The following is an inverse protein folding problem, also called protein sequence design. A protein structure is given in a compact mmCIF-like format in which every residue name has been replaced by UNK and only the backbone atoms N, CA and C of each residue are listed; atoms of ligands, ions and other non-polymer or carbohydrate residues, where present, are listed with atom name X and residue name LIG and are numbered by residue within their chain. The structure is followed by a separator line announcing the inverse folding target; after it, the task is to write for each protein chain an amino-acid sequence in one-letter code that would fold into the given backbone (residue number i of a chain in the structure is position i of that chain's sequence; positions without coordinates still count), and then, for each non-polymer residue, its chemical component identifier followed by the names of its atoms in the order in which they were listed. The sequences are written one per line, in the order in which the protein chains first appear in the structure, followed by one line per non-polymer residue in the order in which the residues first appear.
data_IF_512545085910
#
_entry.id   IF_512545085910
#
_cell.length_a   1.000
_cell.length_b   1.000
_cell.length_c   1.000
_cell.angle_alpha   90.00
_cell.angle_beta   90.00
_cell.angle_gamma   90.00
#
_symmetry.space_group_name_H-M   'P 1'
#
loop_
_entity.id
_entity.type
_entity.pdbx_description
1 polymer ?
#
# COMPACT_ATOMS: atom_id res chain seq x y z
N UNK A 1 58.08 -1.12 30.05
CA UNK A 1 57.16 -0.39 30.93
C UNK A 1 55.92 0.06 30.03
N UNK A 2 55.25 -0.74 29.75
CA UNK A 2 54.05 -0.02 28.19
C UNK A 2 53.07 0.42 28.60
N UNK A 3 52.56 1.54 28.42
CA UNK A 3 51.58 2.06 28.29
C UNK A 3 50.55 1.93 27.04
N UNK A 4 49.76 0.89 27.45
CA UNK A 4 48.37 0.37 26.84
C UNK A 4 47.79 1.70 26.53
N UNK A 5 47.70 2.88 25.59
CA UNK A 5 46.19 3.48 25.27
C UNK A 5 45.48 2.78 24.91
N UNK A 6 44.50 3.33 25.66
CA UNK A 6 43.25 2.84 25.44
C UNK A 6 42.23 3.03 24.05
N UNK A 7 42.23 2.65 22.89
CA UNK A 7 41.31 3.07 22.02
C UNK A 7 39.76 3.20 22.54
N UNK A 8 39.88 4.57 22.73
CA UNK A 8 38.07 5.28 22.75
C UNK A 8 37.55 4.72 21.51
N UNK A 9 36.23 4.20 21.69
CA UNK A 9 35.09 4.40 20.83
C UNK A 9 34.94 5.08 19.91
N UNK A 10 35.24 5.51 18.92
CA UNK A 10 35.41 6.51 17.76
C UNK A 10 33.47 6.11 17.25
N UNK A 11 32.98 4.79 17.96
CA UNK A 11 31.63 4.39 17.35
C UNK A 11 30.16 5.34 18.32
N UNK A 12 30.52 5.47 19.73
CA UNK A 12 29.70 5.47 20.71
C UNK A 12 29.95 7.53 20.35
N UNK A 13 31.10 8.16 20.09
CA UNK A 13 31.23 9.44 20.08
C UNK A 13 30.41 9.97 18.55
N UNK A 14 30.50 9.45 17.73
CA UNK A 14 29.52 9.78 16.43
C UNK A 14 28.43 9.41 17.09
N UNK A 15 28.03 8.90 17.68
CA UNK A 15 26.29 8.48 17.67
C UNK A 15 25.22 9.59 18.70
N UNK A 16 26.14 9.90 19.93
CA UNK A 16 25.70 11.17 20.73
C UNK A 16 25.88 12.02 20.17
N UNK A 17 26.57 12.23 19.43
CA UNK A 17 26.99 13.83 18.56
C UNK A 17 25.43 14.28 17.88
N UNK A 18 25.08 13.21 16.97
CA UNK A 18 23.97 13.05 15.83
C UNK A 18 22.90 13.14 16.81
N UNK A 19 22.36 12.15 17.69
CA UNK A 19 21.48 12.22 18.83
C UNK A 19 20.74 13.82 18.87
N UNK A 20 22.38 14.61 19.98
CA UNK A 20 21.96 15.75 20.26
C UNK A 20 22.20 17.19 19.37
N UNK A 21 22.90 16.91 18.00
CA UNK A 21 23.09 18.19 17.02
C UNK A 21 22.20 17.85 15.91
N UNK A 22 21.21 16.98 15.66
CA UNK A 22 20.51 17.02 14.40
C UNK A 22 19.38 16.13 15.06
N UNK A 23 19.10 15.15 15.49
CA UNK A 23 17.89 14.24 16.09
C UNK A 23 16.77 15.00 16.92
N UNK A 24 17.61 15.43 17.98
CA UNK A 24 16.52 16.15 19.06
C UNK A 24 16.48 17.31 18.98
N UNK A 25 17.00 18.22 18.33
CA UNK A 25 16.40 19.26 17.99
C UNK A 25 15.63 19.76 16.66
N UNK A 26 15.77 18.91 15.89
CA UNK A 26 14.70 18.62 14.70
C UNK A 26 13.36 18.05 15.03
N UNK A 27 13.29 17.06 15.83
CA UNK A 27 11.82 16.26 16.36
C UNK A 27 11.53 17.10 17.57
N UNK A 28 11.77 17.94 18.25
CA UNK A 28 11.09 18.03 19.64
C UNK A 28 11.10 19.24 19.64
N UNK A 29 11.49 20.66 18.42
CA UNK A 29 11.13 21.83 17.67
C UNK A 29 9.89 22.35 18.59
N UNK A 30 8.75 21.87 18.13
CA UNK A 30 7.44 22.36 18.66
C UNK A 30 6.47 21.52 19.63
N UNK A 31 7.12 20.96 20.18
CA UNK A 31 6.52 20.02 21.70
C UNK A 31 6.62 20.76 22.89
N UNK A 32 6.22 20.85 23.35
CA UNK A 32 6.02 21.70 24.76
C UNK A 32 5.52 20.71 26.28
N UNK A 33 6.04 21.24 27.00
CA UNK A 33 5.80 20.26 28.16
C UNK A 33 4.60 20.22 28.37
N UNK A 34 4.21 19.08 28.84
CA UNK A 34 2.88 18.80 29.38
C UNK A 34 3.04 17.96 30.72
N UNK A 35 1.83 18.66 32.06
CA UNK A 35 1.85 18.26 33.18
C UNK A 35 1.49 16.36 33.18
N UNK A 36 0.54 16.24 32.08
CA UNK A 36 0.08 14.79 32.11
C UNK A 36 0.14 14.77 30.61
N UNK A 37 1.31 14.17 29.97
CA UNK A 37 1.27 14.10 28.47
C UNK A 37 0.45 12.69 28.23
N UNK A 38 0.14 12.53 26.86
CA UNK A 38 -0.22 11.57 26.18
C UNK A 38 0.63 10.82 24.83
N UNK A 39 0.99 9.47 25.12
CA UNK A 39 1.82 9.03 23.88
C UNK A 39 1.17 7.68 23.32
N UNK A 40 0.47 7.84 21.85
CA UNK A 40 0.17 7.18 21.44
C UNK A 40 0.96 6.30 20.51
N UNK A 41 0.75 4.89 20.73
CA UNK A 41 1.75 3.82 20.31
C UNK A 41 1.37 3.48 18.84
N UNK A 42 1.42 3.83 17.67
CA UNK A 42 0.95 3.50 16.49
C UNK A 42 1.50 2.05 15.97
N UNK A 43 0.66 0.93 16.10
CA UNK A 43 1.18 -0.50 16.29
C UNK A 43 0.61 -1.02 14.69
N UNK A 44 1.33 -2.18 13.94
CA UNK A 44 1.50 -2.13 12.17
C UNK A 44 2.53 -2.72 11.82
N UNK A 45 2.06 -3.82 11.37
CA UNK A 45 3.10 -4.53 10.12
C UNK A 45 3.58 -3.60 9.00
N UNK A 46 5.03 -4.11 8.69
CA UNK A 46 5.34 -3.03 7.53
C UNK A 46 4.45 -2.78 6.56
N UNK A 47 4.61 -1.94 5.45
CA UNK A 47 3.56 -1.99 4.72
C UNK A 47 2.63 -1.38 5.15
N UNK A 48 1.93 -1.33 6.26
CA UNK A 48 0.50 -1.18 6.25
C UNK A 48 0.02 0.56 6.23
N UNK A 49 0.60 1.12 5.46
CA UNK A 49 -0.12 2.64 5.34
C UNK A 49 0.64 3.34 6.56
N UNK A 50 1.92 3.27 6.99
CA UNK A 50 2.71 3.86 8.28
C UNK A 50 2.04 5.59 8.74
N UNK A 51 1.87 6.26 7.44
CA UNK A 51 2.49 7.93 7.54
C UNK A 51 0.95 8.20 7.89
N UNK A 52 -0.03 7.79 6.91
CA UNK A 52 -1.66 8.94 7.36
C UNK A 52 -2.17 9.03 8.29
N UNK A 53 -2.19 7.27 8.82
CA UNK A 53 -3.42 7.35 10.31
C UNK A 53 -2.05 7.68 11.41
N UNK A 54 -0.98 7.98 11.20
CA UNK A 54 -0.06 8.57 12.26
C UNK A 54 0.28 10.32 11.94
N UNK A 55 0.33 10.83 11.17
CA UNK A 55 -0.11 11.75 10.81
C UNK A 55 -1.25 12.51 10.99
N UNK A 56 -2.51 11.80 10.99
CA UNK A 56 -4.01 12.09 11.57
C UNK A 56 -3.56 12.00 12.72
N UNK A 57 -3.05 10.94 13.95
CA UNK A 57 -2.83 10.85 15.35
C UNK A 57 -1.61 11.79 15.63
N UNK A 58 -0.89 12.44 15.38
CA UNK A 58 -0.04 13.44 15.00
C UNK A 58 -0.63 14.99 15.43
N UNK A 59 -1.77 14.78 14.11
CA UNK A 59 -2.29 16.56 14.22
C UNK A 59 -3.32 16.36 15.17
N UNK A 60 -4.14 15.23 15.69
CA UNK A 60 -5.30 15.47 16.67
C UNK A 60 -4.25 15.65 18.38
N UNK A 61 -3.09 14.91 18.28
CA UNK A 61 -2.58 15.44 19.56
C UNK A 61 -1.45 16.90 19.49
N UNK A 62 -2.00 17.34 18.09
CA UNK A 62 -1.27 18.66 18.10
C UNK A 62 -1.68 19.81 18.82
N UNK A 63 -2.97 19.94 19.95
CA UNK A 63 -3.64 21.10 20.17
C UNK A 63 -3.09 21.22 21.53
N UNK A 64 -3.29 22.81 22.06
CA UNK A 64 -2.09 23.41 22.14
C UNK A 64 -1.03 23.09 22.76
N UNK A 65 0.22 22.29 22.37
CA UNK A 65 0.96 21.75 22.79
C UNK A 65 2.35 20.63 22.24
N UNK A 66 1.96 20.41 20.50
CA UNK A 66 2.93 19.94 20.10
C UNK A 66 2.86 18.33 20.14
N UNK A 67 3.22 17.36 19.83
CA UNK A 67 3.94 16.06 19.76
C UNK A 67 5.55 15.51 18.49
N UNK A 68 6.05 14.95 19.69
CA UNK A 68 6.88 14.34 19.01
C UNK A 68 6.59 13.42 18.49
N UNK A 69 6.88 13.71 16.76
CA UNK A 69 6.93 12.51 16.52
C UNK A 69 7.79 10.82 15.95
N UNK A 70 8.09 9.83 16.53
CA UNK A 70 9.17 9.07 17.29
C UNK A 70 9.10 7.59 15.87
N UNK A 71 9.93 7.25 15.51
CA UNK A 71 10.10 6.24 14.07
C UNK A 71 11.36 5.87 13.91
N UNK A 72 11.60 4.81 14.06
CA UNK A 72 12.68 4.15 13.69
C UNK A 72 13.47 4.03 12.41
N UNK A 73 12.27 4.83 11.14
CA UNK A 73 12.62 4.87 9.98
C UNK A 73 13.20 6.13 9.14
N UNK A 74 12.97 7.16 10.15
CA UNK A 74 13.12 8.56 10.20
C UNK A 74 15.01 8.72 10.85
N UNK A 75 15.46 7.88 11.24
CA UNK A 75 16.61 7.82 12.23
C UNK A 75 18.29 7.01 10.84
N UNK A 76 17.28 7.00 10.03
CA UNK A 76 18.46 5.86 9.13
C UNK A 76 19.35 6.35 8.05
N UNK A 77 18.95 7.78 7.50
CA UNK A 77 19.76 9.08 6.79
C UNK A 77 20.91 9.47 7.96
N UNK A 78 20.47 9.69 9.22
CA UNK A 78 21.52 9.94 9.92
C UNK A 78 22.38 8.73 10.48
N UNK A 79 22.06 7.40 9.89
CA UNK A 79 23.56 6.42 9.89
C UNK A 79 24.64 6.59 9.01
N UNK A 80 25.91 6.68 9.06
CA UNK A 80 26.88 7.31 8.32
C UNK A 80 27.21 5.89 7.56
N UNK A 81 27.09 4.94 7.80
CA UNK A 81 27.37 3.91 6.91
C UNK A 81 26.38 3.27 5.99
N UNK A 82 25.03 3.39 6.14
CA UNK A 82 24.13 3.29 5.92
C UNK A 82 24.21 2.71 4.23
N UNK A 83 24.70 4.06 3.54
CA UNK A 83 24.96 4.22 1.42
C UNK A 83 26.30 3.36 1.77
N UNK A 84 26.67 3.05 2.01
CA UNK A 84 27.72 1.77 2.28
C UNK A 84 27.30 0.23 2.29
N UNK A 85 26.67 0.34 3.47
CA UNK A 85 25.84 -0.58 3.11
C UNK A 85 24.90 -1.66 2.87
N UNK A 86 24.33 -0.27 2.28
CA UNK A 86 22.96 -0.61 1.07
C UNK A 86 23.57 -1.01 -0.13
N UNK A 87 24.61 -0.08 -1.02
CA UNK A 87 25.86 -0.85 -1.75
C UNK A 87 26.18 -2.14 -2.24
N UNK A 88 26.61 -2.68 -0.25
CA UNK A 88 27.04 -3.73 -0.26
C UNK A 88 26.12 -4.99 -0.34
N UNK A 89 24.93 -4.84 0.59
CA UNK A 89 23.77 -5.87 0.29
C UNK A 89 22.60 -5.36 0.75
N UNK A 90 21.67 -5.27 -0.22
CA UNK A 90 20.74 -4.45 0.15
C UNK A 90 19.46 -5.71 1.10
N UNK A 91 19.78 -7.05 1.23
CA UNK A 91 18.76 -7.51 1.97
C UNK A 91 19.18 -7.67 3.44
N UNK A 92 21.02 -7.62 4.00
CA UNK A 92 21.27 -7.32 4.93
C UNK A 92 21.88 -6.17 5.54
N UNK A 93 21.41 -4.86 4.64
CA UNK A 93 21.59 -3.69 5.17
C UNK A 93 20.92 -3.39 6.63
N UNK A 94 19.17 -3.46 6.50
CA UNK A 94 18.76 -3.18 7.78
C UNK A 94 18.67 -4.18 9.18
N UNK A 95 19.27 -5.17 9.54
CA UNK A 95 20.10 -6.17 10.11
C UNK A 95 21.33 -5.27 10.60
N UNK A 96 22.47 -5.12 9.71
CA UNK A 96 23.46 -4.20 10.50
C UNK A 96 23.63 -2.75 10.75
N UNK A 97 21.92 -1.70 10.66
CA UNK A 97 21.65 -0.50 11.13
C UNK A 97 20.57 -0.60 12.59
N UNK A 98 20.06 -2.02 12.51
CA UNK A 98 18.88 -2.03 13.42
C UNK A 98 19.40 -1.93 14.98
N UNK A 99 20.59 -2.08 15.48
CA UNK A 99 21.20 -1.71 16.85
C UNK A 99 21.35 -0.34 16.88
N UNK A 100 21.65 0.48 15.96
CA UNK A 100 22.16 1.85 15.94
C UNK A 100 20.80 2.22 15.92
N UNK A 101 20.04 2.10 15.11
CA UNK A 101 18.32 3.06 14.92
C UNK A 101 17.53 2.77 16.36
N UNK A 102 17.83 1.25 16.56
CA UNK A 102 16.33 0.74 18.08
C UNK A 102 17.19 1.75 19.01
N UNK A 103 18.59 1.81 19.44
CA UNK A 103 19.40 3.05 19.96
C UNK A 103 19.24 4.36 20.14
N UNK A 104 19.07 4.74 18.98
CA UNK A 104 18.47 6.54 18.71
C UNK A 104 16.90 6.60 19.18
N UNK A 105 16.49 5.98 18.43
CA UNK A 105 14.58 5.68 19.08
C UNK A 105 14.65 5.63 20.73
N UNK A 106 15.13 4.55 21.19
CA UNK A 106 15.14 4.73 22.62
C UNK A 106 15.52 5.86 23.63
N UNK A 107 16.68 6.54 22.69
CA UNK A 107 17.49 7.77 23.76
C UNK A 107 16.15 8.93 23.61
N UNK A 108 15.47 8.89 21.90
CA UNK A 108 14.53 10.10 22.03
C UNK A 108 13.25 9.66 22.69
N UNK A 109 12.95 8.88 22.83
CA UNK A 109 12.05 8.49 23.91
C UNK A 109 12.47 8.67 25.23
N UNK A 110 13.33 8.40 25.69
CA UNK A 110 13.94 8.87 26.91
C UNK A 110 13.80 10.16 27.21
N UNK A 111 14.22 11.26 26.36
CA UNK A 111 14.24 12.71 26.18
C UNK A 111 12.71 13.00 26.56
N UNK A 112 12.10 12.15 25.56
CA UNK A 112 10.81 12.84 25.63
C UNK A 112 10.07 12.58 26.85
N UNK A 113 10.47 11.00 27.48
CA UNK A 113 9.76 11.08 28.95
C UNK A 113 10.59 11.98 30.24
N UNK A 114 11.85 11.88 29.79
CA UNK A 114 11.99 13.36 30.95
C UNK A 114 11.49 14.57 30.74
N UNK A 115 11.14 15.03 29.81
CA UNK A 115 10.92 16.14 29.16
C UNK A 115 9.04 16.46 29.56
N UNK A 116 8.89 15.16 29.59
CA UNK A 116 6.89 15.23 29.23
C UNK A 116 6.06 15.35 28.40
N UNK A 117 6.64 15.06 27.42
CA UNK A 117 5.81 15.66 26.02
C UNK A 117 5.01 14.18 25.60
N UNK A 118 4.10 15.16 24.74
CA UNK A 118 3.13 14.31 24.11
C UNK A 118 3.99 13.99 22.80
N UNK A 119 3.84 12.30 22.61
CA UNK A 119 4.20 11.72 21.46
C UNK A 119 3.53 10.68 20.71
N UNK A 120 3.77 10.83 19.19
CA UNK A 120 2.95 9.34 18.57
C UNK A 120 4.43 8.65 18.04
N UNK A 121 4.13 7.28 18.87
CA UNK A 121 5.46 6.57 18.59
C UNK A 121 4.97 5.66 17.68
N UNK A 122 5.73 5.24 15.93
CA UNK A 122 5.38 4.38 15.24
C UNK A 122 6.18 2.77 15.52
N UNK A 123 5.07 1.98 16.14
CA UNK A 123 5.82 0.34 16.19
C UNK A 123 5.57 -0.28 15.44
N UNK A 124 6.30 -1.55 15.39
CA UNK A 124 6.01 -2.67 14.74
C UNK A 124 4.57 -3.66 15.64
N UNK A 125 4.41 -3.32 17.00
CA UNK A 125 4.75 -4.17 17.75
C UNK A 125 5.29 -6.24 18.26
N UNK A 126 5.94 -6.14 17.21
CA UNK A 126 6.30 -7.65 17.20
C UNK A 126 6.49 -8.16 18.30
N UNK A 127 7.14 -7.87 19.82
CA UNK A 127 7.59 -8.31 20.60
C UNK A 127 6.29 -7.52 21.98
N UNK A 128 6.00 -8.74 22.79
CA UNK A 128 5.40 -7.87 23.76
C UNK A 128 6.37 -7.75 25.01
N UNK A 129 7.54 -8.55 25.27
CA UNK A 129 8.67 -7.60 26.18
C UNK A 129 8.87 -6.52 26.16
N UNK A 130 9.37 -5.30 24.50
CA UNK A 130 9.48 -4.63 24.02
C UNK A 130 8.37 -3.52 24.46
N UNK A 131 7.18 -3.77 24.51
CA UNK A 131 6.33 -3.70 24.59
C UNK A 131 6.15 -2.85 26.59
N UNK A 132 6.11 -4.49 27.02
CA UNK A 132 6.13 -4.14 28.58
C UNK A 132 6.49 -2.91 29.33
N UNK A 133 8.14 -3.16 28.59
CA UNK A 133 9.26 -2.16 28.81
C UNK A 133 9.02 -0.90 28.94
N UNK A 134 8.53 -0.86 27.68
CA UNK A 134 8.07 0.78 27.48
C UNK A 134 7.02 1.50 27.94
N UNK A 135 6.25 0.61 28.23
CA UNK A 135 4.66 0.72 28.90
C UNK A 135 4.97 1.40 30.60
N UNK A 136 6.12 0.58 31.01
CA UNK A 136 6.58 0.45 32.46
C UNK A 136 7.23 1.64 32.51
N UNK A 137 8.28 2.19 31.85
CA UNK A 137 8.69 3.06 31.48
C UNK A 137 7.67 4.74 31.73
N UNK A 138 6.77 4.68 30.62
CA UNK A 138 6.03 5.91 30.77
C UNK A 138 5.08 5.81 32.09
N UNK A 139 4.50 4.60 32.60
CA UNK A 139 4.39 4.59 33.77
C UNK A 139 4.82 5.69 35.11
N UNK A 140 6.46 5.42 34.60
CA UNK A 140 6.82 6.06 36.02
C UNK A 140 6.55 7.19 36.26
N UNK A 141 6.73 7.76 34.76
CA UNK A 141 6.45 9.25 34.34
C UNK A 141 4.79 9.76 34.20
N UNK A 142 3.99 8.93 34.76
CA UNK A 142 2.45 9.33 34.71
C UNK A 142 2.06 9.69 33.66
N UNK A 143 2.74 9.34 32.29
CA UNK A 143 2.24 9.32 30.64
C UNK A 143 0.72 8.93 30.60
N UNK A 144 -0.15 9.09 29.99
CA UNK A 144 -1.25 8.23 29.10
C UNK A 144 -0.87 7.77 27.90
N UNK A 145 -0.63 6.12 27.98
CA UNK A 145 -0.28 5.51 27.47
C UNK A 145 -1.57 4.78 26.00
N UNK A 146 -1.91 5.59 25.31
CA UNK A 146 -2.53 4.96 23.77
C UNK A 146 -2.15 4.13 22.91
N UNK A 147 -2.89 3.03 22.36
CA UNK A 147 -2.70 2.09 21.30
C UNK A 147 -3.33 2.39 20.68
N UNK A 148 -2.83 2.65 18.93
CA UNK A 148 -3.75 2.62 17.45
C UNK A 148 -3.04 1.62 17.18
N UNK A 149 -3.53 0.34 16.96
CA UNK A 149 -3.42 -0.82 16.06
C UNK A 149 -4.21 -0.44 14.49
N UNK A 150 -3.00 -0.91 12.88
CA UNK A 150 -4.02 -1.03 11.75
C UNK A 150 -4.70 -2.35 11.41
N UNK A 151 -4.75 -2.79 11.33
CA UNK A 151 -6.06 -3.78 10.53
C UNK A 151 -5.95 -3.82 9.16
N UNK A 152 -4.82 -4.01 8.66
CA UNK A 152 -4.57 -3.73 6.90
C UNK A 152 -4.42 -5.08 7.07
N UNK A 153 -4.46 -5.80 5.85
CA UNK A 153 -5.00 -7.47 5.07
C UNK A 153 -3.52 -7.40 4.67
N UNK A 154 -3.12 -8.73 4.89
CA UNK A 154 -1.75 -9.06 4.79
C UNK A 154 -0.86 -8.78 3.31
N UNK A 155 -1.91 -9.16 2.49
CA UNK A 155 -1.57 -8.34 0.68
C UNK A 155 -1.36 -6.71 0.55
N UNK A 156 -2.14 -6.26 1.04
CA UNK A 156 -2.22 -5.02 0.89
C UNK A 156 -0.64 -4.54 1.90
N UNK A 157 -0.23 -5.09 2.85
CA UNK A 157 1.04 -4.52 3.73
C UNK A 157 2.10 -5.41 3.02
N UNK A 158 2.11 -6.36 2.22
CA UNK A 158 3.03 -7.08 1.11
C UNK A 158 3.27 -6.10 0.24
N UNK A 159 2.49 -5.97 -0.37
CA UNK A 159 2.28 -5.17 -2.00
C UNK A 159 3.14 -3.58 -1.01
N UNK A 160 2.86 -2.61 -0.29
CA UNK A 160 2.98 -1.65 -0.28
C UNK A 160 4.47 -1.77 0.48
N UNK A 161 5.41 -2.77 0.69
CA UNK A 161 6.72 -2.73 0.99
C UNK A 161 7.35 -3.37 -0.25
N UNK A 162 6.70 -3.70 -1.19
CA UNK A 162 7.76 -3.63 -2.48
C UNK A 162 7.51 -2.42 -3.06
N UNK A 163 5.94 -1.92 -2.77
CA UNK A 163 5.85 -0.57 -3.69
C UNK A 163 7.10 0.60 -3.13
N UNK A 164 7.05 0.43 -1.72
CA UNK A 164 8.00 1.18 -1.01
C UNK A 164 9.41 1.12 -1.46
N UNK A 165 9.77 -0.36 -2.00
CA UNK A 165 11.11 -0.47 -2.11
C UNK A 165 11.79 0.08 -3.39
N UNK A 166 10.80 0.39 -4.13
CA UNK A 166 10.90 0.56 -5.96
C UNK A 166 10.56 2.09 -5.90
N UNK A 167 10.30 3.23 -4.64
CA UNK A 167 10.08 4.10 -5.06
C UNK A 167 11.32 4.90 -4.97
N UNK A 168 11.61 5.21 -6.16
CA UNK A 168 13.40 5.99 -5.99
C UNK A 168 13.76 7.06 -5.58
N UNK A 169 12.47 7.89 -4.78
CA UNK A 169 13.07 9.00 -4.17
C UNK A 169 12.56 9.02 -3.03
N UNK A 170 13.15 7.99 -2.26
CA UNK A 170 14.33 8.29 -0.98
C UNK A 170 15.47 8.20 -0.93
N UNK A 171 15.78 8.75 -0.93
CA UNK A 171 17.79 9.30 -0.90
C UNK A 171 18.58 8.47 -0.16
N UNK A 172 18.88 7.12 -1.10
CA UNK A 172 19.37 5.97 -0.70
C UNK A 172 18.34 4.70 -0.75
N UNK A 173 17.35 4.65 -1.72
CA UNK A 173 17.35 3.27 -2.10
C UNK A 173 16.21 2.36 -1.11
N UNK A 174 14.77 2.11 -1.62
CA UNK A 174 14.30 1.83 -0.76
C UNK A 174 14.68 0.56 0.18
N UNK A 175 13.26 0.09 1.32
CA UNK A 175 13.85 -0.24 2.53
C UNK A 175 13.48 -1.95 1.91
N UNK A 176 14.17 -2.49 2.07
CA UNK A 176 14.34 -4.09 2.08
C UNK A 176 13.45 -4.45 3.13
N UNK A 177 12.57 -5.63 3.28
CA UNK A 177 11.47 -6.25 4.20
C UNK A 177 11.52 -7.58 3.91
N UNK A 178 12.31 -8.64 4.62
CA UNK A 178 12.08 -9.89 4.27
C UNK A 178 10.67 -10.41 4.56
N UNK A 179 9.95 -11.75 3.89
CA UNK A 179 8.76 -12.41 4.23
C UNK A 179 8.84 -12.85 5.76
N UNK A 180 9.90 -13.26 6.25
CA UNK A 180 10.37 -13.81 7.68
C UNK A 180 9.53 -12.90 8.50
N UNK A 181 10.49 -11.64 8.33
CA UNK A 181 10.71 -10.58 9.37
C UNK A 181 8.80 -9.60 8.98
N UNK A 182 8.11 -9.88 7.92
CA UNK A 182 6.49 -9.37 7.74
C UNK A 182 5.96 -9.76 8.47
N UNK A 183 6.18 -11.52 8.39
CA UNK A 183 5.22 -12.50 9.17
C UNK A 183 5.29 -12.28 10.50
N UNK A 184 6.56 -12.18 10.89
CA UNK A 184 6.72 -12.02 12.31
C UNK A 184 6.13 -10.85 13.05
N UNK A 185 6.26 -10.09 12.43
CA UNK A 185 5.43 -8.58 12.84
C UNK A 185 4.43 -8.59 12.91
N UNK A 186 4.06 -9.21 11.40
CA UNK A 186 2.33 -9.68 11.33
C UNK A 186 1.87 -10.40 12.61
N UNK A 187 2.28 -11.55 12.98
CA UNK A 187 1.99 -12.72 13.80
C UNK A 187 2.07 -12.06 15.21
N UNK A 188 3.52 -10.83 15.81
CA UNK A 188 3.88 -10.36 17.09
C UNK A 188 3.30 -9.51 17.35
N UNK A 189 2.13 -8.64 16.37
CA UNK A 189 1.18 -7.58 17.17
C UNK A 189 0.26 -8.41 17.59
N UNK A 190 -0.46 -9.71 16.87
CA UNK A 190 -1.69 -9.81 17.84
C UNK A 190 -1.15 -10.20 19.07
N UNK A 191 -0.36 -10.95 18.87
CA UNK A 191 0.45 -11.32 20.18
C UNK A 191 0.16 -10.72 21.45
N UNK A 192 1.26 -9.06 20.96
CA UNK A 192 1.53 -8.32 21.76
C UNK A 192 0.63 -7.38 22.09
N UNK A 193 -0.82 -7.04 21.00
CA UNK A 193 -2.41 -6.81 22.09
C UNK A 193 -2.89 -7.39 22.92
N UNK A 194 -2.81 -8.73 22.80
CA UNK A 194 -3.19 -9.72 23.84
C UNK A 194 -2.91 -9.23 24.88
N UNK A 195 -1.45 -9.47 24.88
CA UNK A 195 -0.17 -8.87 26.51
C UNK A 195 -1.29 -7.44 26.89
N UNK A 196 -1.08 -6.58 26.13
CA UNK A 196 -1.46 -5.07 26.55
C UNK A 196 -2.86 -5.34 27.26
N UNK A 197 -4.05 -6.02 26.23
CA UNK A 197 -4.91 -5.92 27.50
C UNK A 197 -5.28 -6.65 28.31
N UNK A 198 -4.56 -7.97 28.06
CA UNK A 198 -4.73 -8.96 29.81
C UNK A 198 -3.57 -8.48 31.05
N UNK A 199 -2.99 -7.69 30.59
CA UNK A 199 -1.91 -6.83 31.66
C UNK A 199 -1.98 -5.80 32.08
N UNK A 200 -3.15 -4.92 31.42
CA UNK A 200 -3.50 -3.54 31.01
C UNK A 200 -2.55 -2.49 30.78
N UNK A 201 -1.66 -2.90 30.21
CA UNK A 201 -0.59 -2.22 29.69
C UNK A 201 -0.27 -0.72 29.52
N UNK A 202 -2.18 -0.11 28.44
CA UNK A 202 -2.49 1.17 27.94
C UNK A 202 -3.67 1.67 28.93
N UNK A 203 -4.15 2.77 28.56
CA UNK A 203 -4.90 3.29 29.21
C UNK A 203 -6.39 3.25 27.93
N UNK A 204 -5.91 3.15 26.67
CA UNK A 204 -6.92 2.90 25.54
C UNK A 204 -5.81 2.22 24.73
N UNK A 205 -6.78 1.21 23.95
CA UNK A 205 -6.98 0.79 22.48
C UNK A 205 -7.94 0.68 21.49
N UNK A 206 -7.41 1.29 20.43
CA UNK A 206 -8.15 1.32 19.29
C UNK A 206 -7.99 0.50 17.98
N UNK A 207 -8.69 -0.07 17.05
CA UNK A 207 -7.95 -0.69 16.05
C UNK A 207 -8.68 -0.32 15.11
N UNK A 208 -7.94 0.23 13.87
CA UNK A 208 -8.36 0.87 13.01
C UNK A 208 -8.29 0.37 11.70
N UNK A 209 -8.77 0.81 10.37
CA UNK A 209 -8.57 -0.13 9.41
C UNK A 209 -7.87 1.56 8.84
N UNK A 210 -7.39 1.08 7.29
CA UNK A 210 -6.44 1.91 6.47
C UNK A 210 -7.13 3.34 5.79
N UNK A 211 -8.60 3.27 5.53
CA UNK A 211 -9.59 4.73 5.73
C UNK A 211 -10.17 5.04 6.84
N UNK A 212 -9.17 4.77 7.85
CA UNK A 212 -10.01 5.64 9.53
C UNK A 212 -11.29 4.76 9.82
N UNK A 213 -11.77 4.14 9.71
CA UNK A 213 -12.88 3.01 10.32
C UNK A 213 -11.99 2.49 11.37
N UNK A 214 -12.85 2.63 12.30
CA UNK A 214 -12.86 2.19 13.68
C UNK A 214 -13.37 0.91 14.26
N UNK A 215 -12.55 -0.06 14.20
CA UNK A 215 -13.45 -1.64 14.44
C UNK A 215 -13.21 -2.02 15.80
N UNK A 216 -12.23 -1.60 16.67
CA UNK A 216 -12.49 -1.33 17.60
C UNK A 216 -11.99 0.07 18.97
N UNK A 217 -12.65 0.16 19.83
CA UNK A 217 -12.45 0.97 20.59
C UNK A 217 -12.71 0.44 22.27
N UNK A 218 -11.60 0.14 22.94
CA UNK A 218 -11.88 0.37 24.40
C UNK A 218 -10.61 0.77 25.17
N UNK A 219 -11.11 1.24 26.40
CA UNK A 219 -10.71 2.35 27.74
C UNK A 219 -10.54 1.68 28.67
N UNK A 220 -9.51 1.97 29.33
CA UNK A 220 -9.28 1.07 30.57
C UNK A 220 -9.98 2.00 31.62
N UNK A 221 -10.97 1.72 32.61
CA UNK A 221 -11.87 2.65 33.23
C UNK A 221 -12.39 2.04 34.41
N UNK A 222 -11.23 2.51 35.54
CA UNK A 222 -11.41 1.84 37.53
C UNK A 222 -10.74 0.73 36.94
N UNK A 223 -9.31 0.23 36.06
CA UNK A 223 -8.86 -0.84 36.25
C UNK A 223 -9.33 -1.92 35.12
N UNK A 224 -10.71 -1.54 34.92
CA UNK A 224 -11.43 -3.08 33.98
C UNK A 224 -11.43 -2.32 32.78
N UNK A 225 -11.04 -3.70 31.34
CA UNK A 225 -11.62 -3.17 30.34
C UNK A 225 -13.28 -3.81 30.34
N UNK A 226 -14.05 -2.98 29.08
CA UNK A 226 -15.54 -3.27 28.75
C UNK A 226 -15.42 -4.50 28.28
N UNK A 227 -14.08 -5.07 27.07
CA UNK A 227 -14.19 -5.83 26.05
C UNK A 227 -12.57 -6.00 25.85
N UNK A 228 -11.87 -7.52 26.09
CA UNK A 228 -10.80 -8.03 25.17
C UNK A 228 -10.75 -8.62 24.03
N UNK A 229 -10.53 -7.78 23.54
CA UNK A 229 -10.47 -8.66 22.20
C UNK A 229 -9.44 -7.73 21.12
N UNK A 230 -9.04 -7.12 21.10
CA UNK A 230 -8.51 -5.93 20.46
C UNK A 230 -7.26 -6.79 19.17
N UNK A 231 -6.79 -7.57 19.65
CA UNK A 231 -5.81 -9.00 18.47
C UNK A 231 -7.13 -9.57 17.93
N UNK A 232 -8.44 -9.96 18.32
CA UNK A 232 -9.53 -10.41 17.53
C UNK A 232 -10.12 -9.64 16.60
N UNK A 233 -10.07 -8.17 16.69
CA UNK A 233 -10.41 -7.09 16.11
C UNK A 233 -9.67 -6.69 15.03
N UNK A 234 -8.15 -7.22 14.89
CA UNK A 234 -7.40 -6.93 13.96
C UNK A 234 -7.33 -8.24 13.37
N UNK A 235 -7.69 -9.34 13.79
CA UNK A 235 -7.74 -10.36 12.81
C UNK A 235 -8.85 -10.45 11.90
N UNK A 236 -9.71 -10.20 12.33
CA UNK A 236 -11.24 -10.18 11.74
C UNK A 236 -10.84 -8.70 10.36
N UNK A 237 -10.37 -7.73 11.06
CA UNK A 237 -10.23 -6.55 9.48
C UNK A 237 -9.29 -6.82 8.95
N UNK A 238 -8.28 -7.86 9.15
CA UNK A 238 -7.63 -8.45 8.02
C UNK A 238 -8.05 -9.43 6.56
N UNK A 239 -9.15 -9.81 7.53
CA UNK A 239 -10.05 -11.35 6.79
C UNK A 239 -11.21 -10.62 5.58
N UNK A 240 -11.22 -9.14 6.57
CA UNK A 240 -12.68 -8.81 5.12
C UNK A 240 -12.37 -8.64 4.23
N UNK A 241 -13.61 -8.94 3.40
CA UNK A 241 -13.51 -8.78 2.05
C UNK A 241 -13.14 -7.32 1.61
N UNK A 242 -12.64 -7.57 0.36
CA UNK A 242 -12.23 -6.65 -0.25
C UNK A 242 -13.51 -5.71 -0.65
N UNK A 243 -13.63 -4.75 -0.75
CA UNK A 243 -14.91 -3.91 -1.63
C UNK A 243 -14.29 -4.17 -3.43
N UNK A 244 -15.46 -3.95 -4.07
CA UNK A 244 -15.01 -3.72 -5.38
C UNK A 244 -13.97 -2.54 -6.13
N UNK A 245 -14.03 -1.27 -4.93
CA UNK A 245 -12.86 -0.47 -5.02
C UNK A 245 -12.00 -0.66 -5.02
N UNK A 246 -11.70 -1.70 -3.15
CA UNK A 246 -10.26 -1.82 -3.03
C UNK A 246 -9.76 -2.88 -3.72
N UNK A 247 -10.53 -3.33 -4.73
CA UNK A 247 -9.73 -4.65 -5.40
C UNK A 247 -9.19 -3.90 -6.87
N UNK A 248 -10.14 -3.14 -7.27
CA UNK A 248 -9.45 -2.66 -8.40
C UNK A 248 -8.13 -1.42 -8.01
N UNK A 249 -8.29 -1.18 -7.24
CA UNK A 249 -6.88 -0.64 -6.41
C UNK A 249 -5.89 -1.00 -5.95
N UNK A 250 -5.82 -2.42 -5.91
CA UNK A 250 -4.95 -3.57 -5.57
C UNK A 250 -4.59 -3.87 -6.80
N UNK A 251 -5.03 -4.62 -7.93
CA UNK A 251 -5.42 -4.27 -9.24
C UNK A 251 -3.96 -3.57 -9.86
N UNK A 252 -4.52 -2.23 -9.61
CA UNK A 252 -3.46 -0.91 -10.06
C UNK A 252 -2.71 -1.31 -9.68
N UNK A 253 -1.92 -0.81 -8.35
CA UNK A 253 -1.30 -0.78 -7.69
C UNK A 253 0.40 -1.87 -7.96
N UNK A 254 -0.55 -3.14 -8.24
CA UNK A 254 0.53 -4.69 -8.59
C UNK A 254 0.59 -4.36 -9.54
N UNK A 255 -0.02 -3.80 -10.74
CA UNK A 255 0.24 -4.05 -12.02
C UNK A 255 1.65 -2.67 -11.97
N UNK A 256 1.34 -1.67 -11.41
CA UNK A 256 2.13 -0.32 -11.44
C UNK A 256 3.80 -1.41 -10.80
N UNK A 257 3.46 -1.78 -9.51
CA UNK A 257 4.62 -2.17 -8.93
C UNK A 257 5.15 -3.24 -9.81
N UNK A 258 4.94 -4.09 -10.82
CA UNK A 258 5.36 -5.19 -11.53
C UNK A 258 6.11 -4.45 -13.03
N UNK A 259 5.12 -3.52 -13.40
CA UNK A 259 6.33 -2.61 -14.60
C UNK A 259 6.82 -1.87 -13.76
N UNK A 260 7.20 -1.50 -12.80
CA UNK A 260 8.36 -0.55 -11.91
C UNK A 260 9.77 -1.86 -11.58
N UNK A 261 9.15 -2.84 -11.31
CA UNK A 261 10.23 -4.05 -11.38
C UNK A 261 10.85 -4.24 -12.49
N UNK A 262 9.80 -4.67 -13.42
CA UNK A 262 10.58 -4.37 -14.66
C UNK A 262 11.63 -3.27 -15.60
N UNK A 263 11.05 -1.83 -15.26
CA UNK A 263 11.52 -0.80 -16.13
C UNK A 263 12.80 0.06 -15.10
N UNK A 264 12.43 -0.16 -14.18
CA UNK A 264 13.04 0.74 -13.45
C UNK A 264 14.31 0.21 -12.28
N UNK A 265 14.36 -1.36 -11.71
CA UNK A 265 15.11 -1.94 -11.63
C UNK A 265 16.23 -2.69 -12.19
N UNK A 266 17.36 -1.86 -12.32
CA UNK A 266 18.21 -2.16 -12.93
C UNK A 266 19.72 -3.59 -12.84
N UNK A 267 19.76 -3.31 -11.16
CA UNK A 267 20.47 -4.11 -10.82
C UNK A 267 19.91 -5.58 -10.29
N UNK A 268 19.99 -6.48 -11.11
CA UNK A 268 19.43 -8.07 -11.17
C UNK A 268 19.31 -8.29 -9.61
N UNK A 269 20.40 -8.15 -8.33
CA UNK A 269 20.30 -8.49 -7.08
C UNK A 269 19.33 -7.42 -6.83
N UNK A 270 18.71 -6.51 -6.70
CA UNK A 270 17.97 -6.10 -6.18
C UNK A 270 16.43 -6.48 -6.63
N UNK A 271 16.39 -6.68 -8.13
CA UNK A 271 15.46 -7.39 -8.88
C UNK A 271 14.93 -8.14 -8.10
N UNK A 272 15.88 -9.60 -8.02
CA UNK A 272 15.88 -10.81 -7.51
C UNK A 272 15.48 -10.77 -5.76
N UNK A 273 15.87 -9.80 -5.33
CA UNK A 273 14.96 -9.55 -3.83
C UNK A 273 13.70 -9.05 -3.27
N UNK A 274 12.84 -8.89 -4.54
CA UNK A 274 11.91 -8.43 -4.15
C UNK A 274 10.51 -9.10 -5.23
N UNK A 275 11.23 -9.37 -6.42
CA UNK A 275 10.67 -10.04 -7.53
C UNK A 275 9.29 -10.94 -6.82
N UNK A 276 9.72 -11.87 -5.76
CA UNK A 276 8.96 -12.89 -5.60
C UNK A 276 7.90 -12.66 -4.31
N UNK A 277 8.25 -11.35 -3.70
CA UNK A 277 7.24 -10.31 -2.93
C UNK A 277 6.01 -9.77 -3.56
N UNK A 278 5.99 -8.94 -4.88
CA UNK A 278 4.77 -8.93 -5.79
C UNK A 278 4.14 -10.12 -6.10
N UNK A 279 4.62 -11.47 -6.09
CA UNK A 279 4.06 -12.73 -6.74
C UNK A 279 3.57 -13.30 -5.27
N UNK A 280 3.81 -12.82 -4.43
CA UNK A 280 3.33 -13.21 -2.54
C UNK A 280 2.22 -12.46 -2.39
N UNK A 281 2.45 -10.87 -2.67
CA UNK A 281 1.13 -10.19 -2.62
C UNK A 281 0.03 -10.44 -3.21
N UNK A 282 0.35 -10.78 -4.74
CA UNK A 282 -0.80 -11.45 -5.18
C UNK A 282 -1.74 -13.01 -5.00
N UNK A 283 -0.80 -13.55 -4.36
CA UNK A 283 -1.41 -14.75 -3.90
C UNK A 283 -2.23 -14.60 -2.46
N UNK A 284 -1.27 -13.96 -1.70
CA UNK A 284 -2.44 -13.44 -0.26
C UNK A 284 -3.50 -12.82 -0.83
N UNK A 285 -3.99 -11.75 -1.75
CA UNK A 285 -5.28 -11.89 -1.74
C UNK A 285 -6.22 -12.68 -2.93
N UNK A 286 -5.98 -13.56 -3.06
CA UNK A 286 -6.80 -14.65 -3.89
C UNK A 286 -7.75 -14.82 -3.01
N UNK A 287 -7.75 -15.01 -1.31
CA UNK A 287 -8.70 -15.47 -0.35
C UNK A 287 -9.79 -14.61 -0.82
N UNK A 288 -9.21 -13.23 -0.45
CA UNK A 288 -9.90 -11.90 0.01
C UNK A 288 -10.86 -11.14 -1.54
N UNK A 289 -10.28 -12.03 -2.99
CA UNK A 289 -11.02 -11.89 -4.31
C UNK A 289 -11.56 -12.70 -4.42
N UNK A 290 -11.70 -13.88 -4.17
CA UNK A 290 -12.67 -14.89 -4.02
C UNK A 290 -13.92 -14.49 -3.43
N UNK A 291 -13.99 -13.47 -2.38
CA UNK A 291 -15.29 -13.15 -1.57
C UNK A 291 -15.94 -11.85 -1.84
N UNK A 292 -15.12 -11.16 -3.35
CA UNK A 292 -15.42 -10.27 -3.80
C UNK A 292 -16.78 -10.40 -4.47
N UNK A 293 -17.98 -9.97 -3.74
CA UNK A 293 -19.18 -10.14 -4.68
C UNK A 293 -19.33 -10.28 -6.12
N UNK A 294 -19.90 -10.04 -7.09
CA UNK A 294 -20.24 -9.48 -8.44
C UNK A 294 -21.03 -8.38 -8.06
N UNK A 295 -20.75 -7.40 -8.44
CA UNK A 295 -21.52 -6.08 -8.09
C UNK A 295 -23.01 -6.61 -8.49
N UNK A 296 -24.24 -6.56 -7.65
CA UNK A 296 -25.30 -6.79 -7.99
C UNK A 296 -25.67 -5.97 -9.08
N UNK A 297 -25.53 -4.59 -9.09
CA UNK A 297 -25.85 -3.79 -10.28
C UNK A 297 -24.45 -3.70 -11.11
N UNK A 298 -25.28 -3.73 -12.50
CA UNK A 298 -24.53 -3.47 -14.27
C UNK A 298 -23.34 -2.63 -13.29
N UNK A 299 -22.37 -1.96 -13.94
CA UNK A 299 -21.39 -1.17 -13.79
C UNK A 299 -21.60 0.08 -15.17
N UNK A 300 -22.40 0.95 -14.10
CA UNK A 300 -22.33 1.87 -15.12
C UNK A 300 -21.27 2.32 -16.49
N UNK A 301 -22.09 3.03 -17.50
CA UNK A 301 -20.97 3.09 -18.53
C UNK A 301 -19.42 3.94 -18.71
N UNK A 302 -19.44 4.36 -17.11
CA UNK A 302 -18.13 5.10 -16.40
C UNK A 302 -16.81 4.04 -15.94
N UNK A 303 -17.98 2.87 -15.36
CA UNK A 303 -16.99 2.04 -15.05
C UNK A 303 -15.36 1.43 -15.84
N UNK A 304 -15.28 1.84 -17.01
CA UNK A 304 -14.01 1.91 -17.75
C UNK A 304 -13.31 2.44 -17.88
N UNK A 305 -14.23 3.86 -17.63
CA UNK A 305 -13.25 4.85 -18.10
C UNK A 305 -12.06 5.35 -17.33
N UNK A 306 -11.27 5.47 -17.85
CA UNK A 306 -10.01 6.04 -17.33
C UNK A 306 -10.09 7.30 -16.57
N UNK A 307 -9.62 7.49 -15.50
CA UNK A 307 -9.50 8.71 -15.09
C UNK A 307 -8.76 9.86 -15.90
N UNK A 308 -8.55 11.06 -15.65
CA UNK A 308 -8.17 12.40 -16.26
C UNK A 308 -6.46 11.91 -16.32
N UNK A 309 -6.31 11.28 -15.47
CA UNK A 309 -4.49 11.08 -15.00
C UNK A 309 -4.03 9.45 -16.17
N UNK A 310 -4.85 8.70 -15.82
CA UNK A 310 -4.08 7.30 -16.32
C UNK A 310 -5.38 7.71 -17.91
N UNK A 311 -5.37 8.15 -18.14
CA UNK A 311 -5.89 8.50 -19.96
C UNK A 311 -4.78 9.23 -20.26
N UNK A 312 -4.36 10.14 -20.19
CA UNK A 312 -2.72 10.79 -20.14
C UNK A 312 -1.58 10.05 -20.48
N UNK A 313 -1.48 9.20 -19.05
CA UNK A 313 -0.66 8.27 -18.88
C UNK A 313 -0.65 7.13 -20.03
N UNK A 314 -1.63 6.76 -20.25
CA UNK A 314 -1.64 5.47 -21.10
C UNK A 314 -1.42 6.07 -22.28
N UNK A 315 -1.75 7.32 -22.75
CA UNK A 315 -1.37 8.08 -24.41
C UNK A 315 -0.02 8.32 -24.36
N UNK A 316 0.48 8.83 -23.05
CA UNK A 316 1.98 9.25 -23.29
C UNK A 316 3.22 8.01 -23.43
N UNK A 317 2.91 7.12 -22.63
CA UNK A 317 3.91 6.13 -22.05
C UNK A 317 3.42 4.55 -23.10
N UNK A 318 1.64 4.24 -23.38
CA UNK A 318 1.72 3.59 -24.36
C UNK A 318 1.50 3.51 -26.03
N UNK A 319 0.49 4.27 -25.93
CA UNK A 319 -0.25 5.02 -27.15
C UNK A 319 0.88 5.41 -27.91
N UNK A 320 1.25 7.00 -27.85
CA UNK A 320 1.56 7.46 -28.36
C UNK A 320 3.85 6.92 -28.74
N UNK A 321 4.52 6.52 -27.84
CA UNK A 321 5.38 5.64 -28.29
C UNK A 321 5.12 4.52 -29.29
N UNK A 322 4.17 3.72 -29.27
CA UNK A 322 3.93 2.70 -30.34
C UNK A 322 3.58 3.06 -31.59
N UNK A 323 2.97 4.27 -31.42
CA UNK A 323 2.43 4.73 -32.76
C UNK A 323 2.63 5.17 -33.90
N UNK A 324 3.84 6.65 -32.85
CA UNK A 324 4.66 7.85 -33.01
C UNK A 324 6.22 7.08 -33.47
N UNK A 325 6.41 6.11 -33.17
CA UNK A 325 7.70 5.46 -33.07
C UNK A 325 8.13 5.25 -34.63
N UNK A 326 9.04 6.33 -35.20
CA UNK A 326 9.87 6.06 -36.13
C UNK A 326 9.37 7.75 -37.12
N UNK A 327 8.00 8.54 -36.69
CA UNK A 327 7.57 9.66 -37.34
C UNK A 327 8.61 10.72 -36.96
N UNK A 328 8.79 11.09 -38.32
CA UNK A 328 10.01 12.12 -38.17
C UNK A 328 8.59 13.37 -38.42
N UNK A 329 9.24 14.79 -37.69
CA UNK A 329 8.51 15.99 -38.11
C UNK A 329 8.56 16.39 -39.58
N UNK A 330 7.46 17.16 -39.86
CA UNK A 330 7.41 17.16 -41.23
C UNK A 330 7.03 19.59 -40.91
N UNK A 331 7.65 20.01 -41.98
CA UNK A 331 7.63 21.44 -41.93
C UNK A 331 6.15 21.77 -41.99
N UNK A 332 5.72 20.82 -43.30
CA UNK A 332 4.51 21.25 -43.54
C UNK A 332 3.43 19.93 -43.66
N UNK A 333 2.83 19.17 -42.42
CA UNK A 333 2.43 18.39 -42.21
C UNK A 333 0.81 18.17 -42.70
N UNK A 334 0.47 17.49 -43.68
CA UNK A 334 -0.61 16.76 -43.90
C UNK A 334 -1.70 16.30 -42.85
N UNK A 335 -2.95 16.75 -42.79
CA UNK A 335 -4.10 15.51 -42.09
C UNK A 335 -4.91 15.30 -42.69
N UNK A 336 -5.20 14.21 -43.23
CA UNK A 336 -6.75 13.70 -43.79
C UNK A 336 -7.44 12.80 -43.10
N UNK A 337 -8.27 13.47 -42.69
CA UNK A 337 -9.85 12.76 -41.94
C UNK A 337 -10.52 12.03 -42.81
N UNK A 338 -10.74 10.70 -42.72
CA UNK A 338 -11.53 9.06 -43.24
C UNK A 338 -12.73 8.79 -42.44
N UNK A 339 -13.38 9.58 -42.79
CA UNK A 339 -14.89 9.65 -42.44
C UNK A 339 -16.24 8.34 -42.44
N UNK A 340 -17.05 8.50 -41.90
CA UNK A 340 -18.56 7.85 -42.51
C UNK A 340 -18.95 7.02 -41.26
N UNK A 341 -20.30 6.13 -41.32
CA UNK A 341 -20.83 5.02 -40.40
C UNK A 341 -20.00 4.34 -39.64
N UNK A 342 -19.51 3.86 -38.50
CA UNK A 342 -19.19 2.47 -37.96
C UNK A 342 -19.45 1.27 -38.84
N UNK A 343 -18.32 0.37 -39.39
CA UNK A 343 -18.38 -0.44 -40.20
C UNK A 343 -18.82 -0.53 -41.81
N UNK A 344 -18.53 0.98 -42.07
CA UNK A 344 -17.92 1.23 -43.43
C UNK A 344 -16.43 0.87 -43.94
N UNK A 345 -16.17 0.03 -43.37
CA UNK A 345 -14.49 -0.40 -43.78
C UNK A 345 -13.63 1.33 -43.41
N UNK A 346 -13.54 2.05 -42.40
CA UNK A 346 -12.43 3.33 -42.47
C UNK A 346 -10.98 2.62 -42.18
N UNK A 347 -11.13 1.50 -41.66
CA UNK A 347 -9.81 1.12 -41.47
C UNK A 347 -9.16 0.54 -43.15
N UNK A 348 -9.57 0.20 -43.78
CA UNK A 348 -8.64 0.02 -45.23
C UNK A 348 -8.46 1.18 -45.94
N UNK A 349 -9.17 2.09 -45.92
CA UNK A 349 -9.25 3.39 -46.66
C UNK A 349 -8.11 4.07 -46.15
N UNK A 350 -8.23 4.10 -44.80
CA UNK A 350 -7.00 5.15 -44.26
C UNK A 350 -5.81 4.19 -43.98
N UNK A 351 -5.85 2.99 -44.77
CA UNK A 351 -4.05 2.43 -44.78
C UNK A 351 -3.70 2.44 -46.50
N UNK A 352 -4.95 3.32 -47.17
CA UNK A 352 -4.42 3.32 -49.02
C UNK A 352 -4.04 4.88 -48.71
N UNK A 353 -4.97 5.75 -48.06
CA UNK A 353 -4.52 7.21 -47.67
C UNK A 353 -3.12 7.45 -47.27
N UNK A 354 -2.57 6.51 -46.00
CA UNK A 354 -1.31 6.71 -45.61
C UNK A 354 -0.17 6.29 -46.69
N UNK A 355 -0.67 4.82 -47.31
CA UNK A 355 0.88 4.51 -48.35
C UNK A 355 0.70 6.11 -48.91
N UNK A 356 -0.49 6.71 -49.90
CA UNK A 356 -0.61 7.99 -50.75
C UNK A 356 0.17 9.24 -49.91
N UNK A 357 0.19 9.17 -48.82
CA UNK A 357 0.60 10.49 -48.54
C UNK A 357 2.31 10.67 -47.66
N UNK A 358 2.55 9.23 -47.64
CA UNK A 358 4.25 9.07 -47.85
C UNK A 358 4.97 9.15 -49.27
N UNK A 359 5.21 10.75 -49.12
CA UNK A 359 6.37 10.74 -50.40
C UNK A 359 7.72 9.95 -50.03
N UNK A 360 7.96 9.58 -51.47
CA UNK A 360 9.36 8.98 -52.44
C UNK A 360 9.80 8.25 -51.75
N UNK A 361 10.81 6.70 -52.59
CA UNK A 361 11.05 5.68 -52.03
C UNK A 361 12.98 5.76 -52.04
N UNK A 362 12.75 5.76 -50.64
CA UNK A 362 14.24 4.98 -50.00
C UNK A 362 14.04 4.39 -48.41
N UNK A 363 14.62 3.06 -48.14
CA UNK A 363 14.97 2.73 -47.02
C UNK A 363 13.40 2.72 -45.87
N UNK A 364 12.36 1.70 -46.04
CA UNK A 364 11.64 1.07 -45.36
C UNK A 364 11.62 -0.24 -45.44
N UNK A 365 13.10 -1.23 -44.77
CA UNK A 365 12.85 -2.75 -44.72
C UNK A 365 11.81 -2.98 -43.61
N UNK A 366 11.03 -3.46 -44.09
CA UNK A 366 9.91 -4.52 -42.84
C UNK A 366 10.65 -5.29 -42.04
N UNK A 367 10.99 -4.75 -40.89
CA UNK A 367 11.46 -5.86 -40.04
C UNK A 367 9.96 -6.30 -39.38
N UNK A 368 9.69 -7.45 -39.69
CA UNK A 368 8.56 -8.51 -39.37
C UNK A 368 8.61 -9.09 -37.74
N UNK A 369 8.99 -7.92 -37.02
CA UNK A 369 8.80 -8.66 -35.32
C UNK A 369 7.13 -7.94 -34.87
N UNK A 370 6.78 -8.53 -35.34
CA UNK A 370 5.08 -8.50 -34.33
C UNK A 370 5.90 -8.81 -32.89
N UNK A 371 5.42 -8.32 -31.91
CA UNK A 371 5.10 -8.70 -30.70
C UNK A 371 3.99 -9.63 -30.61
N UNK A 372 4.50 -11.44 -30.30
CA UNK A 372 3.07 -11.79 -30.18
C UNK A 372 2.54 -11.70 -28.63
N UNK A 373 1.52 -11.13 -28.09
CA UNK A 373 0.69 -10.65 -26.95
C UNK A 373 -0.32 -12.25 -27.34
N UNK A 374 0.30 -13.36 -26.47
CA UNK A 374 -0.74 -14.32 -26.42
C UNK A 374 -1.86 -13.83 -25.60
N UNK A 375 -3.21 -13.77 -26.20
CA UNK A 375 -4.62 -13.34 -25.76
C UNK A 375 -4.34 -15.10 -24.73
N UNK A 376 -4.52 -16.17 -24.11
CA UNK A 376 -5.11 -16.96 -24.09
C UNK A 376 -6.58 -16.61 -23.69
N UNK A 377 -7.59 -16.35 -24.37
CA UNK A 377 -8.72 -16.35 -24.03
C UNK A 377 -9.72 -17.24 -25.59
N UNK A 378 -10.32 -18.64 -25.22
CA UNK A 378 -11.20 -19.53 -25.47
C UNK A 378 -12.56 -18.20 -25.42
N UNK A 379 -13.17 -17.88 -26.55
CA UNK A 379 -14.16 -17.47 -26.25
C UNK A 379 -15.10 -17.76 -27.63
N UNK A 380 -15.77 -19.23 -26.94
CA UNK A 380 -16.59 -19.71 -28.16
C UNK A 380 -17.47 -18.61 -28.71
N UNK A 381 -17.41 -18.47 -30.35
CA UNK A 381 -18.40 -18.41 -31.00
C UNK A 381 -19.32 -19.64 -30.96
N UNK A 382 -20.33 -19.86 -31.00
CA UNK A 382 -21.71 -20.62 -30.82
C UNK A 382 -22.45 -19.65 -32.29
N UNK A 383 -22.10 -20.56 -33.37
CA UNK A 383 -22.93 -20.59 -34.51
C UNK A 383 -24.67 -21.22 -34.52
N UNK A 384 -25.57 -20.34 -34.86
CA UNK A 384 -26.67 -20.57 -34.64
C UNK A 384 -27.20 -21.81 -35.54
N UNK A 385 -27.81 -22.79 -34.98
CA UNK A 385 -28.14 -23.87 -35.36
C UNK A 385 -29.34 -23.96 -36.46
N UNK A 386 -29.58 -24.13 -37.68
CA UNK A 386 -30.52 -24.44 -38.04
C UNK A 386 -31.64 -25.66 -37.71
N UNK A 387 -33.04 -25.22 -37.95
CA UNK A 387 -34.01 -25.80 -37.44
C UNK A 387 -34.41 -27.09 -38.60
N UNK A 388 -34.56 -28.18 -38.19
CA UNK A 388 -35.04 -29.46 -38.69
C UNK A 388 -35.60 -30.30 -37.88
N UNK A 389 -37.16 -30.59 -38.14
CA UNK A 389 -37.95 -31.48 -37.63
C UNK A 389 -37.36 -33.12 -36.91
N UNK A 390 -38.64 -33.14 -35.61
CA UNK A 390 -39.22 -34.17 -35.41
C UNK A 390 -40.01 -34.36 -34.39
N UNK A 391 -41.22 -35.02 -34.94
CA UNK A 391 -43.00 -35.48 -34.40
C UNK A 391 -42.79 -36.24 -33.11
N UNK A 392 -43.83 -36.37 -32.29
CA UNK A 392 -44.18 -37.43 -31.77
C UNK A 392 -44.85 -36.40 -29.92
N UNK A 393 -45.82 -37.56 -29.67
CA UNK A 393 -46.99 -36.33 -28.98
C UNK A 393 -47.27 -36.62 -27.69
N UNK A 394 -48.06 -35.37 -27.38
CA UNK A 394 -48.88 -35.58 -26.43
C UNK A 394 -48.95 -35.39 -24.98
N UNK A 395 -49.29 -35.13 -23.75
CA UNK A 395 -49.61 -34.31 -22.54
C UNK A 395 -50.60 -33.38 -22.98
N UNK A 396 -51.90 -33.16 -22.61
CA UNK A 396 -52.73 -32.21 -21.80
C UNK A 396 -53.06 -32.33 -20.08
N UNK A 397 -54.02 -31.58 -20.02
CA UNK A 397 -54.56 -30.32 -20.12
C UNK A 397 -53.56 -29.10 -19.02
N UNK A 398 -54.14 -28.11 -19.33
CA UNK A 398 -54.14 -27.09 -18.05
C UNK A 398 -55.29 -26.69 -16.60
N UNK A 399 -55.26 -25.95 -15.91
CA UNK A 399 -55.49 -24.72 -16.27
C UNK A 399 -55.03 -23.82 -15.01
N UNK A 400 -55.46 -22.02 -15.39
CA UNK A 400 -55.74 -21.26 -15.64
C UNK A 400 -55.05 -19.71 -15.22
N UNK A 401 -55.07 -18.72 -16.10
CA UNK A 401 -54.64 -17.31 -15.79
C UNK A 401 -55.53 -16.68 -15.37
N UNK A 402 -55.07 -15.19 -14.25
CA UNK A 402 -55.95 -14.36 -13.89
C UNK A 402 -55.15 -13.04 -14.98
N UNK A 403 -55.73 -12.29 -14.97
CA UNK A 403 -55.58 -11.23 -16.29
C UNK A 403 -54.85 -10.15 -14.86
N UNK A 404 -54.35 -9.40 -15.84
CA UNK A 404 -53.76 -7.96 -15.75
C UNK A 404 -54.95 -6.93 -15.51
N UNK A 405 -55.06 -6.28 -14.41
CA UNK A 405 -55.50 -5.03 -14.68
C UNK A 405 -54.62 -3.67 -13.92
N UNK A 406 -54.03 -2.84 -14.64
CA UNK A 406 -53.85 -1.78 -14.39
C UNK A 406 -54.42 -0.54 -14.02
N UNK A 407 -54.39 0.07 -12.81
CA UNK A 407 -55.12 1.50 -12.60
C UNK A 407 -54.94 1.85 -10.95
N UNK A 408 -53.36 2.31 -10.86
CA UNK A 408 -53.77 3.44 -9.58
C UNK A 408 -52.71 4.37 -10.02
N UNK A 409 -53.34 5.80 -10.25
CA UNK A 409 -52.85 6.92 -9.79
C UNK A 409 -53.90 7.74 -9.18
N UNK A 410 -53.24 8.39 -8.23
CA UNK A 410 -53.48 9.78 -7.57
C UNK A 410 -53.19 9.74 -6.32
N UNK A 411 -52.27 10.47 -5.52
CA UNK A 411 -51.94 10.95 -4.72
C UNK A 411 -53.16 11.56 -3.47
N UNK A 412 -53.50 11.72 -2.60
CA UNK A 412 -53.09 12.60 -1.76
C UNK A 412 -52.56 12.13 0.43
N UNK A 413 -52.03 13.03 0.92
CA UNK A 413 -52.12 13.00 2.49
C UNK A 413 -50.97 12.10 2.69
#
# INVERSE_FOLDING_TARGET
MGRLDGARDGHGHSRAVRLDQVILPTWTKDAIRQDRPTVVVVGRQPGAGKTAIADLVHAALNHPGGAVRIGSDLCKTAHRRYAELLAADVRTTGVKVRPDIRGWQAAVEDYVRAQRFGAVVESDLSDPEDFRASAAAYRRVRTRLEVVALATAEAWSQLETVARFLSESIDGGGRYVSWENHDACSKGMLRTLAVIEAEHLADRTTVVRRDGTVLYDNELIDGAWRRTAADQAVAYGRSLPCSARETAAFRRELATTDERLHRDVRCEDRRLAVLRDAERAAALAEPVRRIAQPRRDAPGVDYHRLSAEEHKRVFEELIAPSYLNGIISQDDPRAAYVLGQPGAGKSKVARTVKLRCGGGPRSWRATTSRPRIRTTTNCCKTTPATRAGRSGPATGPGPPTPRHTYGASVAMS
#
